data_IF_431374540395
#
_entry.id   IF_431374540395
#
_cell.length_a   1.000
_cell.length_b   1.000
_cell.length_c   1.000
_cell.angle_alpha   90.00
_cell.angle_beta   90.00
_cell.angle_gamma   90.00
#
_symmetry.space_group_name_H-M   'P 1'
#
loop_
_entity.id
_entity.type
_entity.pdbx_description
1 polymer ?
#
# COMPACT_ATOMS: atom_id res chain seq x y z
N UNK A 1 7.68 17.46 11.24
CA UNK A 1 6.82 16.97 9.87
C UNK A 1 5.58 16.32 9.75
N UNK A 2 4.63 16.61 8.70
CA UNK A 2 3.35 15.87 9.04
C UNK A 2 3.70 14.38 8.62
N UNK A 3 2.94 13.11 9.52
CA UNK A 3 3.34 11.89 9.63
C UNK A 3 2.43 11.52 8.28
N UNK A 4 2.97 10.35 7.46
CA UNK A 4 1.96 9.25 6.95
C UNK A 4 1.31 8.76 7.96
N UNK A 5 -0.24 8.55 7.47
CA UNK A 5 -1.34 7.42 8.45
C UNK A 5 -1.63 6.35 7.41
N UNK A 6 -2.08 6.66 6.86
CA UNK A 6 -2.50 5.45 5.58
C UNK A 6 -1.73 5.95 4.10
N UNK A 7 -1.36 4.45 3.37
CA UNK A 7 -0.70 4.28 2.63
C UNK A 7 -1.10 3.12 1.53
N UNK A 8 -2.07 3.47 0.58
CA UNK A 8 -2.88 2.14 -0.64
C UNK A 8 -2.16 2.23 -1.83
N UNK A 9 -1.47 1.48 -1.98
CA UNK A 9 -0.62 1.32 -3.39
C UNK A 9 -1.00 -0.28 -4.16
N UNK A 10 -0.59 0.34 -5.66
CA UNK A 10 -1.22 -0.91 -6.53
C UNK A 10 0.22 -1.69 -6.88
N UNK A 11 0.69 -2.57 -6.34
CA UNK A 11 1.59 -3.29 -6.67
C UNK A 11 1.85 -4.41 -7.52
N UNK A 12 1.98 -4.83 -8.65
CA UNK A 12 2.57 -5.58 -9.27
C UNK A 12 3.93 -6.28 -8.50
N UNK A 13 4.04 -7.75 -8.54
CA UNK A 13 4.69 -8.22 -7.92
C UNK A 13 4.95 -9.91 -8.76
N UNK A 14 6.17 -10.98 -8.40
CA UNK A 14 5.83 -12.30 -9.08
C UNK A 14 5.61 -13.09 -7.99
N UNK A 15 5.07 -14.32 -7.76
CA UNK A 15 4.30 -15.28 -7.13
C UNK A 15 5.10 -15.67 -5.92
N UNK A 16 6.89 -14.90 -6.03
CA UNK A 16 7.23 -15.06 -4.82
C UNK A 16 8.29 -13.90 -4.37
N UNK A 17 8.37 -13.27 -3.69
CA UNK A 17 7.86 -13.85 -2.20
C UNK A 17 6.13 -13.94 -1.84
N UNK A 18 5.63 -15.18 -1.39
CA UNK A 18 3.97 -14.89 -0.74
C UNK A 18 3.57 -13.91 -0.09
N UNK A 19 2.70 -13.64 -0.43
CA UNK A 19 1.63 -12.52 0.57
C UNK A 19 2.28 -12.49 2.20
N UNK A 20 2.18 -13.19 2.46
CA UNK A 20 2.10 -13.57 3.96
C UNK A 20 3.52 -13.44 4.26
N UNK A 21 4.85 -13.71 3.95
CA UNK A 21 6.07 -13.71 3.82
C UNK A 21 6.22 -11.94 3.52
N UNK A 22 5.81 -11.25 2.31
CA UNK A 22 5.43 -9.89 2.17
C UNK A 22 4.55 -9.00 2.83
N UNK A 23 3.62 -9.51 3.47
CA UNK A 23 2.80 -8.78 4.98
C UNK A 23 3.89 -8.83 5.96
N UNK A 24 4.47 -9.59 6.16
CA UNK A 24 5.33 -9.86 7.56
C UNK A 24 6.43 -8.63 7.69
N UNK A 25 7.42 -8.74 6.37
CA UNK A 25 8.46 -8.11 6.45
C UNK A 25 8.30 -6.25 5.96
N UNK A 26 6.97 -6.01 5.55
CA UNK A 26 6.01 -4.74 5.14
C UNK A 26 5.84 -4.42 6.66
N UNK A 27 5.48 -5.20 7.83
CA UNK A 27 4.87 -5.02 8.85
C UNK A 27 5.73 -4.79 10.02
N UNK A 28 7.33 -4.81 9.79
CA UNK A 28 8.28 -5.03 10.21
C UNK A 28 8.94 -3.92 10.54
N UNK A 29 8.41 -2.85 9.16
CA UNK A 29 9.24 -1.45 9.37
C UNK A 29 8.62 -0.38 10.45
N UNK A 30 9.63 0.13 11.13
CA UNK A 30 9.54 1.03 12.21
C UNK A 30 8.42 1.98 11.82
N UNK A 31 7.11 2.24 12.62
CA UNK A 31 6.09 2.65 12.79
C UNK A 31 4.99 2.23 11.69
N UNK A 32 5.31 1.35 11.08
CA UNK A 32 3.83 0.43 10.62
C UNK A 32 3.18 -0.14 11.50
N UNK A 33 1.80 0.07 12.21
CA UNK A 33 1.14 -0.61 12.73
C UNK A 33 0.47 -1.70 12.34
N UNK A 34 -0.01 -1.81 11.02
CA UNK A 34 -0.59 -2.72 10.60
C UNK A 34 -1.00 -2.60 9.09
N UNK A 35 -0.96 -4.24 8.54
CA UNK A 35 -0.79 -3.94 6.82
C UNK A 35 -1.68 -4.93 6.06
N UNK A 36 -2.23 -4.85 5.14
CA UNK A 36 -3.09 -5.07 4.33
C UNK A 36 -2.62 -6.16 3.06
N UNK A 37 -2.62 -7.09 2.64
CA UNK A 37 -2.53 -7.32 1.17
C UNK A 37 -3.65 -8.01 0.58
N UNK A 38 -4.13 -7.66 -0.48
CA UNK A 38 -5.65 -8.26 -1.18
C UNK A 38 -4.71 -8.33 -2.66
N UNK A 39 -4.95 -10.16 -3.40
CA UNK A 39 -4.50 -10.42 -4.62
C UNK A 39 -5.93 -10.16 -5.11
N UNK A 40 -5.85 -9.43 -6.67
CA UNK A 40 -7.41 -8.86 -6.91
C UNK A 40 -6.95 -9.74 -8.61
N UNK A 41 -5.88 -10.02 -8.99
CA UNK A 41 -5.49 -10.46 -10.57
C UNK A 41 -4.54 -11.39 -10.23
N UNK A 42 -4.15 -12.61 -10.58
CA UNK A 42 -3.36 -13.67 -11.04
C UNK A 42 -3.08 -13.80 -12.08
N UNK A 43 -1.58 -13.46 -13.20
CA UNK A 43 -1.27 -13.67 -14.54
C UNK A 43 -0.40 -14.81 -14.11
N UNK A 44 0.45 -15.24 -15.40
CA UNK A 44 1.49 -16.51 -15.34
C UNK A 44 2.47 -16.10 -14.65
N UNK A 45 3.29 -15.19 -14.41
CA UNK A 45 3.98 -15.10 -13.78
C UNK A 45 3.99 -14.25 -12.88
N UNK A 46 3.42 -13.10 -12.73
CA UNK A 46 2.79 -11.64 -11.62
C UNK A 46 1.40 -12.05 -11.33
N UNK A 47 1.03 -11.24 -10.63
CA UNK A 47 -0.10 -11.02 -9.48
C UNK A 47 -0.25 -9.33 -9.22
N UNK A 48 -0.87 -9.01 -9.23
CA UNK A 48 -1.29 -7.64 -9.11
C UNK A 48 -2.04 -7.85 -7.58
N UNK A 49 -1.11 -6.83 -6.59
CA UNK A 49 -2.32 -6.83 -5.14
C UNK A 49 -1.81 -5.19 -4.84
N UNK A 50 -3.37 -5.30 -4.06
CA UNK A 50 -3.70 -3.63 -3.20
C UNK A 50 -2.94 -4.11 -1.57
N UNK A 51 -1.85 -3.03 -1.82
CA UNK A 51 -1.18 -3.04 0.05
C UNK A 51 -1.82 -1.71 0.45
N UNK A 52 -2.20 -2.20 1.47
CA UNK A 52 -2.90 -1.08 2.22
C UNK A 52 -1.76 -0.82 3.94
N UNK A 53 -1.12 -0.04 4.68
CA UNK A 53 0.10 0.39 5.41
C UNK A 53 -0.55 1.53 6.20
N UNK A 54 -0.75 0.86 7.04
CA UNK A 54 -1.30 2.25 8.60
C UNK A 54 -0.43 2.17 9.97
N UNK A 55 -0.04 3.11 9.36
CA UNK A 55 1.15 3.36 11.21
C UNK A 55 0.97 4.73 11.18
N UNK A 56 2.61 5.61 11.27
CA UNK A 56 3.12 6.89 11.81
C UNK A 56 4.51 6.41 11.37
N UNK A 57 4.49 7.15 10.05
CA UNK A 57 5.78 7.13 9.10
C UNK A 57 5.95 8.21 8.54
N UNK A 58 7.54 8.53 8.28
CA UNK A 58 8.02 9.86 8.18
C UNK A 58 7.80 9.59 6.30
N UNK A 59 8.60 8.49 5.33
CA UNK A 59 8.41 8.69 4.17
C UNK A 59 8.05 7.07 3.68
N UNK A 60 8.00 6.83 2.28
CA UNK A 60 7.62 5.24 1.70
C UNK A 60 9.39 5.03 1.16
N UNK A 61 10.48 5.35 1.45
CA UNK A 61 11.37 5.06 0.58
C UNK A 61 11.94 3.77 1.41
N UNK A 62 11.63 3.10 2.56
CA UNK A 62 11.77 2.12 2.99
C UNK A 62 10.64 0.95 2.33
N UNK A 63 9.65 1.12 2.17
CA UNK A 63 8.50 0.76 2.01
C UNK A 63 8.69 0.37 0.22
N UNK A 64 9.22 1.12 -0.52
CA UNK A 64 9.84 1.05 -1.86
C UNK A 64 10.66 0.24 -2.00
N UNK A 65 11.55 0.03 -1.13
CA UNK A 65 12.94 -0.36 -1.14
C UNK A 65 12.30 -2.26 -1.05
N UNK A 66 11.51 -2.20 0.08
CA UNK A 66 11.24 -3.62 0.16
C UNK A 66 10.34 -4.02 -0.87
N UNK A 67 9.70 -3.41 -1.68
CA UNK A 67 8.71 -3.66 -2.75
C UNK A 67 9.66 -4.32 -4.10
N UNK A 68 10.54 -3.14 -4.14
CA UNK A 68 11.76 -3.42 -4.98
C UNK A 68 13.11 -4.64 -5.12
N UNK A 69 13.01 -4.73 -3.61
CA UNK A 69 13.55 -5.92 -3.21
C UNK A 69 13.04 -7.11 -3.38
N UNK A 70 11.79 -7.26 -3.13
CA UNK A 70 11.00 -8.52 -3.56
C UNK A 70 10.70 -8.65 -5.13
N UNK A 71 11.53 -7.51 -5.99
CA UNK A 71 10.89 -7.91 -7.46
C UNK A 71 9.30 -7.20 -7.63
N UNK A 72 8.95 -6.78 -6.82
CA UNK A 72 8.09 -6.02 -6.92
C UNK A 72 7.95 -4.35 -7.80
N UNK A 73 7.06 -4.02 -8.46
CA UNK A 73 6.70 -2.40 -9.08
C UNK A 73 5.40 -1.89 -8.80
N UNK A 74 5.87 -0.35 -7.82
CA UNK A 74 4.58 0.23 -7.63
C UNK A 74 3.83 0.66 -8.88
N UNK A 75 2.49 0.69 -9.00
CA UNK A 75 2.11 1.07 -10.29
C UNK A 75 1.06 2.54 -10.35
N UNK A 76 0.77 2.48 -8.49
CA UNK A 76 0.19 3.74 -8.31
C UNK A 76 0.01 3.74 -6.93
N UNK A 77 -0.19 4.76 -6.44
CA UNK A 77 -0.68 5.34 -5.06
C UNK A 77 -1.98 5.94 -5.29
N UNK A 78 -2.74 5.19 -4.92
CA UNK A 78 -4.26 4.68 -4.92
C UNK A 78 -5.31 6.01 -3.80
N UNK A 79 -4.59 5.96 -2.48
CA UNK A 79 -4.53 6.23 -1.29
C UNK A 79 -3.47 6.93 -0.70
N UNK A 80 -3.47 8.34 -0.28
CA UNK A 80 -2.50 8.73 1.27
C UNK A 80 -3.39 9.53 2.31
N UNK A 81 -2.80 8.69 3.37
CA UNK A 81 -3.33 10.03 4.48
C UNK A 81 -1.98 10.20 5.30
N UNK A 82 -2.50 11.59 6.06
CA UNK A 82 -1.63 12.00 6.38
C UNK A 82 -1.96 13.19 7.45
N UNK A 83 -1.05 13.46 8.29
CA UNK A 83 -1.25 14.56 9.41
C UNK A 83 -1.50 13.99 10.90
N UNK A 84 -2.07 14.48 11.52
CA UNK A 84 -2.47 14.13 13.28
C UNK A 84 -3.43 12.68 13.62
N UNK A 85 -4.50 12.43 12.35
CA UNK A 85 -5.65 11.85 12.55
C UNK A 85 -5.85 11.18 11.12
N UNK A 86 -6.60 9.89 11.15
CA UNK A 86 -6.78 8.87 9.76
C UNK A 86 -8.24 10.21 9.08
N UNK A 87 -8.19 10.58 8.39
CA UNK A 87 -9.07 11.40 7.39
C UNK A 87 -9.98 10.04 6.06
N UNK A 88 -10.75 10.13 6.47
CA UNK A 88 -11.59 9.03 5.14
C UNK A 88 -12.04 10.05 4.14
N UNK A 89 -12.10 9.62 2.91
CA UNK A 89 -12.51 9.64 1.79
C UNK A 89 -14.26 9.93 1.97
N UNK A 90 -14.77 11.29 1.95
CA UNK A 90 -16.00 11.39 2.04
C UNK A 90 -16.36 11.61 0.87
N UNK A 91 -17.69 11.10 -0.05
CA UNK A 91 -18.35 10.98 -0.92
C UNK A 91 -18.72 12.75 -1.11
N UNK A 92 -17.77 13.02 -2.24
CA UNK A 92 -18.13 14.64 -2.64
C UNK A 92 -19.84 14.65 -3.71
N UNK A 93 -19.91 15.68 -4.16
CA UNK A 93 -21.30 15.94 -5.12
C UNK A 93 -20.37 15.85 -6.45
N UNK A 94 -19.31 15.74 -7.09
CA UNK A 94 -18.20 15.75 -8.01
C UNK A 94 -18.82 14.20 -8.20
N UNK A 95 -18.77 13.12 -7.69
CA UNK A 95 -18.63 11.91 -7.97
C UNK A 95 -20.42 11.40 -8.30
N UNK A 96 -21.06 12.04 -8.20
CA UNK A 96 -22.69 12.20 -8.73
C UNK A 96 -23.08 12.57 -10.07
N UNK A 97 -21.91 13.33 -11.02
CA UNK A 97 -22.15 13.20 -12.10
C UNK A 97 -21.46 12.45 -13.04
N UNK A 98 -21.06 11.30 -12.95
CA UNK A 98 -20.94 10.27 -13.70
C UNK A 98 -21.56 8.73 -13.81
N UNK A 99 -22.93 9.27 -13.23
CA UNK A 99 -23.91 7.41 -13.22
C UNK A 99 -25.25 8.49 -14.38
#
# INVERSE_FOLDING_TARGET
MAELRKVVLDVLKPHSPDIVSFAKELSSIEGIDGVNISVYEIDKEVENVKITLIGKFNDLNTIRAIISNSGGTIHSIDEVVAGRMEVREEETLHERMHE
#
